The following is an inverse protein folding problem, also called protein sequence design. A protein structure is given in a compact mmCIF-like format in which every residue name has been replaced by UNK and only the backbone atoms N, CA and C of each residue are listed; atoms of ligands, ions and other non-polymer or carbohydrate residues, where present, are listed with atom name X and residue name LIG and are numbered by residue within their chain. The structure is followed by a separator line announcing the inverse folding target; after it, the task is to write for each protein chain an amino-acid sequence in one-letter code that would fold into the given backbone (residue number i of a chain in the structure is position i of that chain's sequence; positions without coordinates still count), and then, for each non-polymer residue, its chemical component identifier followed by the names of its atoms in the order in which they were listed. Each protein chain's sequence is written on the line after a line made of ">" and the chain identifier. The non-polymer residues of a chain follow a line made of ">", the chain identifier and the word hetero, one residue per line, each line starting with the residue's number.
data_IF_911362742523
#
_entry.id   IF_911362742523
#
_cell.length_a   1.000
_cell.length_b   1.000
_cell.length_c   1.000
_cell.angle_alpha   90.00
_cell.angle_beta   90.00
_cell.angle_gamma   90.00
#
_symmetry.space_group_name_H-M   'P 1'
#
loop_
_entity.id
_entity.type
_entity.pdbx_description
1 polymer ?
#
# COMPACT_ATOMS: atom_id res chain seq x y z
N UNK A 1 -21.82 22.60 18.69
CA UNK A 1 -21.17 24.01 18.05
C UNK A 1 -19.82 23.65 18.83
N UNK A 2 -19.27 24.11 17.10
CA UNK A 2 -17.25 23.77 17.37
C UNK A 2 -16.86 25.37 18.42
N UNK A 3 -16.43 24.29 19.55
CA UNK A 3 -15.44 25.54 20.53
C UNK A 3 -14.08 25.88 19.60
N UNK A 4 -13.45 27.27 20.20
CA UNK A 4 -12.35 28.04 19.63
C UNK A 4 -11.20 26.81 20.01
N UNK A 5 -11.35 26.01 20.73
CA UNK A 5 -10.22 24.86 21.06
C UNK A 5 -10.18 24.23 19.93
N UNK A 6 -11.58 23.73 19.65
CA UNK A 6 -11.39 22.59 18.63
C UNK A 6 -10.96 23.22 17.21
N UNK A 7 -10.84 24.55 16.85
CA UNK A 7 -10.48 24.95 15.32
C UNK A 7 -9.26 24.89 15.84
N UNK A 8 -8.17 25.86 16.97
CA UNK A 8 -7.22 25.75 16.58
C UNK A 8 -6.46 24.70 17.44
N UNK A 9 -6.98 24.05 18.03
CA UNK A 9 -6.40 22.23 17.54
C UNK A 9 -6.27 21.55 16.12
N UNK A 10 -7.64 21.65 15.66
CA UNK A 10 -7.39 21.39 13.85
C UNK A 10 -6.50 22.05 13.24
N UNK A 11 -6.68 23.70 13.06
CA UNK A 11 -5.45 24.45 12.39
C UNK A 11 -4.37 23.46 12.57
N UNK A 12 -3.76 23.32 13.93
CA UNK A 12 -2.25 22.82 14.41
C UNK A 12 -1.68 21.13 13.97
N UNK A 13 -2.63 20.75 13.73
CA UNK A 13 -2.46 19.14 13.14
C UNK A 13 -2.06 19.39 12.24
N UNK A 14 -2.74 20.56 10.80
CA UNK A 14 -2.78 20.53 9.44
C UNK A 14 -0.90 20.99 9.60
N UNK A 15 -0.93 22.54 10.28
CA UNK A 15 -0.05 23.59 10.09
C UNK A 15 1.50 22.62 10.57
N UNK A 16 1.22 21.81 11.89
CA UNK A 16 2.32 21.51 13.04
C UNK A 16 2.92 20.39 12.90
N UNK A 17 1.87 19.44 12.76
CA UNK A 17 1.66 17.86 13.12
C UNK A 17 1.54 17.17 11.79
N UNK A 18 1.78 17.26 10.24
CA UNK A 18 1.28 17.01 9.19
C UNK A 18 0.11 16.31 9.06
N UNK A 19 -0.98 16.10 9.77
CA UNK A 19 -2.35 15.72 8.87
C UNK A 19 -2.76 15.88 7.95
N UNK A 20 -2.49 15.13 6.94
CA UNK A 20 -3.03 14.71 5.42
C UNK A 20 -3.85 14.49 5.18
N UNK A 21 -4.56 14.65 4.11
CA UNK A 21 -5.51 13.60 3.08
C UNK A 21 -4.29 13.15 2.30
N UNK A 22 -3.79 12.03 2.33
CA UNK A 22 -3.29 10.98 1.38
C UNK A 22 -3.58 11.04 0.43
N UNK A 23 -4.81 10.77 -0.05
CA UNK A 23 -5.30 10.81 -1.37
C UNK A 23 -6.75 10.78 -1.14
N UNK A 24 -7.59 11.33 -2.59
CA UNK A 24 -8.36 11.04 -2.73
C UNK A 24 -8.90 10.03 -3.89
N UNK A 25 -8.93 8.39 -4.32
CA UNK A 25 -9.09 7.53 -5.16
C UNK A 25 -10.58 7.16 -5.70
N UNK A 26 -10.50 7.81 -6.93
CA UNK A 26 -12.11 6.65 -7.66
C UNK A 26 -11.34 5.68 -7.99
N UNK A 27 -12.33 4.58 -7.30
CA UNK A 27 -12.83 3.11 -7.74
C UNK A 27 -13.45 3.01 -9.21
N UNK A 28 -13.41 2.51 -10.24
CA UNK A 28 -14.19 2.55 -11.26
C UNK A 28 -13.95 0.89 -11.85
N UNK A 29 -14.75 0.43 -11.98
CA UNK A 29 -15.27 -1.26 -12.67
C UNK A 29 -14.70 -1.42 -14.08
N UNK A 30 -14.26 -1.98 -14.79
CA UNK A 30 -14.24 -1.68 -16.41
C UNK A 30 -14.29 -3.20 -16.49
N UNK A 31 -15.67 -3.86 -15.70
CA UNK A 31 -16.11 -5.27 -16.29
C UNK A 31 -16.68 -5.02 -17.95
N UNK A 32 -17.31 -3.96 -17.96
CA UNK A 32 -18.09 -3.94 -19.43
C UNK A 32 -17.61 -3.38 -20.53
N UNK A 33 -15.54 -3.23 -19.93
CA UNK A 33 -14.94 -3.06 -21.21
C UNK A 33 -13.80 -4.08 -21.92
N UNK A 34 -14.36 -5.41 -21.23
CA UNK A 34 -13.78 -6.83 -21.66
C UNK A 34 -14.46 -6.59 -23.63
N UNK A 35 -13.58 -7.14 -24.04
CA UNK A 35 -13.77 -7.51 -25.63
C UNK A 35 -12.81 -8.48 -26.09
N UNK A 36 -12.77 -9.42 -27.29
CA UNK A 36 -11.95 -10.00 -27.67
C UNK A 36 -10.50 -9.23 -28.13
N UNK A 37 -10.76 -8.09 -28.63
CA UNK A 37 -10.03 -7.19 -29.44
C UNK A 37 -9.47 -6.66 -28.70
N UNK A 38 -8.14 -6.51 -28.65
CA UNK A 38 -7.47 -5.38 -27.56
C UNK A 38 -7.73 -4.20 -27.69
N UNK A 39 -7.30 -3.61 -28.83
CA UNK A 39 -7.64 -2.18 -29.33
C UNK A 39 -8.84 -1.49 -28.55
N UNK A 40 -10.07 -2.52 -28.56
CA UNK A 40 -11.20 -2.25 -28.97
C UNK A 40 -11.54 -2.14 -27.25
N UNK A 41 -11.11 -2.85 -26.86
CA UNK A 41 -10.53 -3.35 -25.04
C UNK A 41 -10.18 -2.02 -24.56
N UNK A 42 -8.71 -1.80 -25.17
CA UNK A 42 -8.25 -0.28 -24.74
C UNK A 42 -8.90 1.05 -24.67
N UNK A 43 -9.66 1.28 -25.71
CA UNK A 43 -10.39 2.17 -25.80
C UNK A 43 -11.67 2.24 -25.81
N UNK A 44 -12.48 1.40 -25.13
CA UNK A 44 -13.41 1.27 -24.10
C UNK A 44 -13.00 1.54 -22.50
N UNK A 45 -11.55 1.27 -22.56
CA UNK A 45 -11.36 1.69 -20.58
C UNK A 45 -10.72 3.04 -21.30
N UNK A 46 -10.06 3.20 -21.86
CA UNK A 46 -9.59 5.08 -21.94
C UNK A 46 -10.63 6.01 -21.64
N UNK A 47 -11.94 6.13 -22.68
CA UNK A 47 -12.89 6.47 -22.30
C UNK A 47 -13.69 6.60 -21.66
N UNK A 48 -13.85 4.92 -20.61
CA UNK A 48 -14.53 5.17 -19.37
C UNK A 48 -13.87 5.89 -18.10
N UNK A 49 -12.65 5.90 -18.33
CA UNK A 49 -11.43 6.30 -17.33
C UNK A 49 -11.99 7.83 -17.26
N UNK A 50 -11.17 8.49 -18.39
CA UNK A 50 -11.77 9.51 -18.81
C UNK A 50 -12.70 10.25 -18.95
N UNK A 51 -13.55 9.92 -18.59
CA UNK A 51 -15.57 10.24 -18.37
C UNK A 51 -15.24 10.42 -16.96
N UNK A 52 -15.39 9.45 -16.23
CA UNK A 52 -15.55 9.54 -15.35
C UNK A 52 -14.52 9.73 -13.90
N UNK A 53 -13.63 10.12 -14.40
CA UNK A 53 -12.53 11.36 -13.45
C UNK A 53 -12.10 12.56 -13.88
N UNK A 54 -12.54 12.66 -14.74
CA UNK A 54 -12.09 14.12 -15.88
C UNK A 54 -12.00 14.94 -14.23
N UNK A 55 -13.03 14.95 -13.44
CA UNK A 55 -13.11 16.62 -12.37
C UNK A 55 -12.40 15.63 -11.11
N UNK A 56 -12.25 14.73 -10.79
CA UNK A 56 -11.53 14.37 -9.58
C UNK A 56 -10.35 15.04 -9.15
N UNK A 57 -9.76 15.44 -9.84
CA UNK A 57 -8.48 16.44 -9.76
C UNK A 57 -8.12 18.00 -8.97
N UNK A 58 -9.12 18.83 -10.14
CA UNK A 58 -10.16 19.83 -9.81
C UNK A 58 -10.52 19.90 -8.60
N UNK A 59 -11.44 18.90 -8.47
CA UNK A 59 -12.51 18.82 -7.36
C UNK A 59 -11.66 18.85 -6.18
N UNK A 60 -10.67 18.06 -6.13
CA UNK A 60 -9.75 17.58 -4.93
C UNK A 60 -8.57 19.15 -4.85
N UNK A 61 -8.64 19.46 -5.35
CA UNK A 61 -7.77 21.09 -5.34
C UNK A 61 -8.80 22.00 -4.58
N UNK A 62 -10.37 21.96 -5.48
CA UNK A 62 -10.78 23.03 -5.19
C UNK A 62 -11.21 22.76 -3.49
N UNK A 63 -11.57 21.44 -3.21
CA UNK A 63 -11.54 21.32 -1.29
C UNK A 63 -10.31 21.43 -0.22
N UNK A 64 -9.67 21.48 -1.25
CA UNK A 64 -7.89 21.43 -0.25
C UNK A 64 -8.06 22.82 -0.14
N UNK A 65 -7.88 24.08 -1.31
CA UNK A 65 -8.16 25.36 -1.41
C UNK A 65 -9.51 25.73 -0.16
N UNK A 66 -9.99 25.08 -0.13
CA UNK A 66 -11.36 25.52 0.61
C UNK A 66 -11.31 25.28 2.05
N UNK A 67 -11.17 24.12 2.28
CA UNK A 67 -10.94 23.64 3.72
C UNK A 67 -9.43 23.87 4.68
N UNK A 68 -8.38 24.00 3.55
CA UNK A 68 -7.11 24.50 4.45
C UNK A 68 -6.42 22.81 4.42
N UNK A 69 -7.28 21.73 3.78
CA UNK A 69 -6.48 20.50 4.38
C UNK A 69 -5.53 19.70 3.40
N UNK A 70 -4.36 19.27 3.48
CA UNK A 70 -3.44 19.13 1.93
C UNK A 70 -4.34 17.98 1.46
N UNK A 71 -4.16 17.35 0.00
CA UNK A 71 -4.91 16.40 -0.70
C UNK A 71 -3.80 15.75 -1.20
N UNK A 72 -2.66 14.96 -0.57
CA UNK A 72 -1.69 15.13 -1.32
C UNK A 72 -1.28 14.47 -2.96
N UNK A 73 -2.58 13.34 -2.70
CA UNK A 73 -2.79 12.41 -3.98
C UNK A 73 -4.12 12.43 -4.19
N UNK A 74 -4.19 12.44 -5.89
CA UNK A 74 -5.69 12.11 -6.57
C UNK A 74 -5.21 10.92 -7.34
N UNK A 75 -6.25 10.01 -6.98
CA UNK A 75 -5.68 8.49 -7.96
C UNK A 75 -6.66 8.14 -8.23
N UNK A 76 -6.40 6.76 -9.58
CA UNK A 76 -8.04 5.91 -9.62
C UNK A 76 -7.43 4.65 -9.33
N UNK A 77 -8.18 4.24 -8.90
CA UNK A 77 -8.27 2.55 -8.91
C UNK A 77 -9.31 1.82 -9.75
N UNK A 78 -8.95 0.62 -10.51
CA UNK A 78 -9.54 -0.30 -11.36
C UNK A 78 -9.78 -1.64 -11.31
N UNK A 79 -11.26 -2.21 -11.89
CA UNK A 79 -10.75 -3.45 -11.70
C UNK A 79 -9.94 -4.01 -12.16
N UNK A 80 -9.22 -5.68 -11.61
CA UNK A 80 -7.93 -6.26 -11.79
C UNK A 80 -7.84 -6.55 -13.67
N UNK A 81 -6.87 -5.63 -14.00
CA UNK A 81 -6.76 -6.11 -15.45
C UNK A 81 -7.17 -7.45 -16.02
N UNK A 82 -6.40 -8.12 -14.97
CA UNK A 82 -6.68 -9.96 -15.77
C UNK A 82 -7.92 -10.53 -15.95
N UNK A 83 -8.67 -9.88 -15.34
CA UNK A 83 -10.44 -9.98 -15.27
C UNK A 83 -10.69 -9.41 -16.32
N UNK A 84 -10.63 -8.10 -16.89
CA UNK A 84 -10.97 -7.62 -18.13
C UNK A 84 -10.43 -8.06 -19.11
N UNK A 85 -9.31 -8.16 -19.32
CA UNK A 85 -8.02 -8.77 -20.16
C UNK A 85 -8.24 -10.44 -20.87
N UNK A 86 -8.80 -10.60 -19.85
CA UNK A 86 -8.35 -12.53 -19.52
C UNK A 86 -9.22 -13.06 -21.51
N UNK A 87 -10.29 -12.62 -21.70
CA UNK A 87 -10.85 -12.37 -23.36
C UNK A 87 -10.19 -11.96 -24.79
N UNK A 88 -8.87 -10.94 -24.14
CA UNK A 88 -8.58 -10.16 -25.52
C UNK A 88 -7.60 -11.46 -25.63
N UNK A 89 -7.72 -11.36 -27.19
CA UNK A 89 -6.40 -12.48 -28.12
C UNK A 89 -5.36 -11.45 -27.92
N UNK A 90 -4.33 -11.36 -27.30
CA UNK A 90 -2.96 -10.76 -27.48
C UNK A 90 -1.96 -11.82 -26.44
N UNK A 91 -0.81 -11.25 -26.73
CA UNK A 91 0.43 -12.34 -26.24
C UNK A 91 0.93 -11.61 -25.10
N UNK A 92 0.68 -9.98 -24.75
CA UNK A 92 0.59 -9.35 -23.59
C UNK A 92 -0.07 -8.22 -23.27
N UNK A 93 0.07 -7.52 -22.39
CA UNK A 93 -0.85 -6.67 -21.96
C UNK A 93 -0.53 -5.82 -21.63
N UNK A 94 0.81 -5.18 -22.18
CA UNK A 94 1.54 -3.61 -21.65
C UNK A 94 0.75 -2.89 -22.75
N UNK A 95 0.42 -3.36 -23.10
CA UNK A 95 -0.84 -1.69 -24.37
C UNK A 95 -1.96 -1.32 -23.53
N UNK A 96 -2.45 -2.02 -22.29
CA UNK A 96 -3.14 -1.90 -21.36
C UNK A 96 -2.93 -1.02 -20.67
N UNK A 97 -1.31 -1.05 -20.09
CA UNK A 97 -0.80 -0.72 -19.15
C UNK A 97 -0.38 0.35 -19.64
N UNK A 98 0.04 0.55 -20.63
CA UNK A 98 0.31 2.26 -21.89
C UNK A 98 -1.52 2.76 -21.96
N UNK A 99 -2.27 1.89 -22.28
CA UNK A 99 -3.63 2.64 -21.90
C UNK A 99 -4.13 3.27 -20.82
N UNK A 100 -3.68 2.87 -19.71
CA UNK A 100 -4.18 3.44 -18.36
C UNK A 100 -3.17 3.87 -17.77
N UNK A 101 -2.12 4.75 -18.34
CA UNK A 101 -1.01 5.85 -18.15
C UNK A 101 -1.94 6.99 -18.82
N UNK A 102 -2.03 6.51 -19.78
CA UNK A 102 -2.76 7.65 -21.00
C UNK A 102 -3.50 8.62 -20.28
N UNK A 103 -4.43 7.43 -19.41
CA UNK A 103 -5.88 7.91 -19.55
C UNK A 103 -5.41 8.77 -17.80
N UNK A 104 -4.41 8.13 -16.57
CA UNK A 104 -4.43 8.45 -15.86
C UNK A 104 -3.18 10.24 -15.86
N UNK A 105 -2.55 9.97 -17.27
CA UNK A 105 -1.86 11.60 -17.27
C UNK A 105 -3.26 12.82 -18.08
N UNK A 106 -4.43 12.21 -18.80
CA UNK A 106 -5.55 12.76 -19.06
C UNK A 106 -5.97 13.52 -18.29
N UNK A 107 -6.13 12.72 -17.34
CA UNK A 107 -7.19 12.76 -15.83
C UNK A 107 -6.24 13.88 -15.12
N UNK A 108 -4.74 13.56 -14.57
CA UNK A 108 -3.85 14.54 -14.67
C UNK A 108 -3.71 13.77 -13.02
N UNK A 109 -4.33 12.72 -12.64
CA UNK A 109 -4.01 12.08 -11.31
C UNK A 109 -2.53 11.08 -11.49
N UNK A 110 -2.22 11.02 -9.96
CA UNK A 110 -0.66 10.60 -9.43
C UNK A 110 -0.65 9.15 -9.66
N UNK A 111 -1.51 8.66 -9.66
CA UNK A 111 -1.07 6.75 -9.60
C UNK A 111 -2.35 6.57 -10.29
N UNK A 112 -2.45 5.40 -11.05
CA UNK A 112 -3.70 4.45 -11.53
C UNK A 112 -2.97 2.75 -10.88
N UNK A 113 -3.92 2.25 -10.26
CA UNK A 113 -4.09 0.74 -9.68
C UNK A 113 -4.51 0.24 -10.43
N UNK A 114 -4.22 -1.42 -10.33
CA UNK A 114 -5.39 -2.10 -10.86
C UNK A 114 -5.12 -3.32 -12.44
N UNK A 115 -3.46 -2.56 -12.57
CA UNK A 115 -2.60 -3.84 -13.55
C UNK A 115 -2.59 -4.83 -12.54
N UNK A 116 -3.75 -5.76 -12.43
CA UNK A 116 -3.47 -6.59 -11.22
C UNK A 116 -3.84 -8.38 -11.81
N UNK A 117 -3.56 -9.04 -10.97
CA UNK A 117 -4.16 -10.71 -11.19
C UNK A 117 -4.60 -11.25 -9.53
N UNK A 118 -4.94 -11.80 -9.53
CA UNK A 118 -6.24 -12.59 -8.44
C UNK A 118 -5.74 -14.13 -8.65
N UNK A 119 -4.67 -14.85 -8.13
CA UNK A 119 -4.64 -16.10 -8.54
C UNK A 119 -4.41 -16.49 -7.04
N UNK A 120 -4.69 -16.54 -5.87
CA UNK A 120 -4.58 -17.49 -4.77
C UNK A 120 -5.52 -18.71 -5.04
N UNK A 121 -6.00 -18.62 -5.50
CA UNK A 121 -7.47 -20.03 -6.10
C UNK A 121 -6.81 -20.63 -7.04
N UNK A 122 -5.71 -20.29 -8.16
CA UNK A 122 -5.30 -20.80 -8.90
C UNK A 122 -5.32 -19.86 -10.52
N UNK A 123 -4.55 -19.74 -11.51
CA UNK A 123 -3.95 -18.51 -12.08
C UNK A 123 -4.74 -18.96 -13.45
N UNK A 124 -5.60 -18.02 -14.32
CA UNK A 124 -5.79 -18.32 -16.00
C UNK A 124 -4.49 -18.10 -16.47
N UNK A 125 -4.64 -18.78 -17.90
CA UNK A 125 -3.69 -17.80 -19.25
C UNK A 125 -3.71 -16.48 -19.33
N UNK A 126 -4.87 -15.97 -18.92
CA UNK A 126 -5.04 -14.51 -18.95
C UNK A 126 -4.06 -13.88 -17.63
N UNK A 127 -3.97 -14.24 -16.57
CA UNK A 127 -3.40 -13.81 -15.75
C UNK A 127 -1.95 -13.70 -15.65
N UNK A 128 -1.50 -15.38 -15.92
CA UNK A 128 -0.39 -15.46 -16.45
C UNK A 128 0.15 -14.35 -17.26
N UNK A 129 -0.35 -14.28 -18.68
CA UNK A 129 -0.09 -13.02 -19.46
C UNK A 129 -0.21 -11.48 -18.67
N UNK A 130 -1.04 -11.50 -17.97
CA UNK A 130 -0.73 -10.02 -17.10
C UNK A 130 0.00 -10.12 -16.20
N UNK A 131 0.51 -11.35 -15.49
CA UNK A 131 1.67 -11.50 -14.55
C UNK A 131 3.53 -10.98 -15.38
N UNK A 132 3.62 -12.06 -16.24
CA UNK A 132 4.82 -11.85 -16.92
C UNK A 132 4.78 -10.30 -18.18
N UNK A 133 3.62 -9.50 -18.13
CA UNK A 133 3.87 -8.06 -18.89
C UNK A 133 4.56 -7.06 -18.03
N UNK A 134 4.27 -7.37 -16.47
CA UNK A 134 4.27 -6.80 -15.46
C UNK A 134 5.79 -5.73 -15.82
N UNK A 135 7.25 -6.80 -15.98
CA UNK A 135 8.01 -5.96 -15.74
C UNK A 135 8.50 -5.31 -17.47
N UNK A 136 8.09 -5.10 -18.33
CA UNK A 136 7.79 -4.20 -19.42
C UNK A 136 6.71 -3.07 -19.31
N UNK A 137 5.51 -3.44 -18.63
CA UNK A 137 4.48 -2.74 -18.29
C UNK A 137 5.62 -1.61 -17.20
N UNK A 138 5.70 -1.94 -16.59
CA UNK A 138 6.28 -1.02 -15.47
C UNK A 138 8.13 -0.21 -15.63
N UNK A 139 8.38 -0.44 -16.95
CA UNK A 139 9.16 -0.18 -17.69
C UNK A 139 8.48 1.07 -18.62
N UNK A 140 7.79 1.00 -19.36
CA UNK A 140 7.08 1.40 -20.33
C UNK A 140 6.09 2.23 -19.35
N UNK A 141 6.07 2.53 -18.56
CA UNK A 141 4.78 3.62 -17.74
C UNK A 141 4.77 4.15 -16.69
N UNK A 142 4.80 5.34 -16.52
CA UNK A 142 5.13 6.53 -15.03
C UNK A 142 3.80 5.99 -13.84
N UNK A 143 2.10 6.11 -14.06
CA UNK A 143 2.04 6.27 -13.53
C UNK A 143 0.90 5.21 -12.79
N UNK A 144 0.80 4.22 -13.85
CA UNK A 144 0.53 2.28 -13.34
C UNK A 144 1.34 1.57 -12.65
N UNK A 145 0.50 1.12 -11.47
CA UNK A 145 0.77 0.68 -10.01
C UNK A 145 0.58 -0.62 -10.64
N UNK A 146 1.12 -1.86 -10.24
CA UNK A 146 0.61 -3.22 -10.59
C UNK A 146 0.45 -4.04 -9.38
N UNK A 147 -0.47 -4.98 -8.91
CA UNK A 147 -0.23 -5.94 -7.87
C UNK A 147 -1.11 -7.82 -8.23
N UNK A 148 -0.25 -8.64 -7.40
CA UNK A 148 -0.46 -9.99 -7.64
C UNK A 148 -0.65 -10.44 -6.73
N UNK A 149 -2.11 -10.94 -6.04
CA UNK A 149 -2.65 -11.46 -5.11
C UNK A 149 -2.61 -13.24 -4.95
N UNK A 150 -1.30 -13.50 -4.59
CA UNK A 150 -0.61 -14.73 -4.42
C UNK A 150 -1.39 -15.97 -3.79
N UNK A 151 -1.92 -15.43 -2.63
CA UNK A 151 -2.64 -16.09 -1.10
C UNK A 151 -3.79 -15.29 -0.97
N UNK A 152 -4.49 -16.72 0.23
CA UNK A 152 -5.47 -16.04 1.15
C UNK A 152 -5.64 -16.92 2.27
N UNK A 153 -5.87 -16.83 3.53
CA UNK A 153 -6.42 -17.81 4.41
C UNK A 153 -7.54 -18.98 4.18
N UNK A 154 -8.59 -18.65 2.98
CA UNK A 154 -8.88 -19.08 2.79
C UNK A 154 -8.77 -20.01 1.64
N UNK A 155 -8.33 -19.67 0.83
CA UNK A 155 -7.22 -20.70 0.00
C UNK A 155 -5.89 -21.05 -0.08
N UNK A 156 -5.37 -20.60 1.08
CA UNK A 156 -3.52 -20.95 0.70
C UNK A 156 -3.04 -20.24 0.39
N UNK A 157 -1.64 -20.43 -0.13
CA UNK A 157 -0.67 -19.70 -0.56
C UNK A 157 -0.48 -20.40 -2.59
N UNK A 158 -0.15 -19.82 -3.26
CA UNK A 158 0.06 -20.40 -4.72
C UNK A 158 1.62 -20.12 -4.67
N UNK A 159 2.34 -21.32 -4.23
CA UNK A 159 3.43 -21.22 -4.40
C UNK A 159 4.21 -21.51 -6.13
N UNK A 160 3.32 -21.50 -7.32
CA UNK A 160 3.86 -21.49 -8.71
C UNK A 160 4.24 -19.62 -8.46
N UNK A 161 2.89 -19.01 -8.31
CA UNK A 161 2.70 -17.85 -8.17
C UNK A 161 3.86 -17.10 -7.39
N UNK A 162 3.72 -17.29 -6.64
CA UNK A 162 5.55 -16.83 -5.58
C UNK A 162 6.49 -17.14 -6.35
N UNK A 163 7.29 -17.85 -6.82
CA UNK A 163 8.54 -18.70 -7.82
C UNK A 163 8.15 -17.24 -8.66
N UNK A 164 7.03 -17.03 -9.77
CA UNK A 164 7.13 -15.85 -10.52
C UNK A 164 6.99 -14.52 -10.29
N UNK A 165 6.45 -14.41 -9.22
CA UNK A 165 6.82 -13.24 -8.30
C UNK A 165 8.47 -12.84 -8.18
N UNK A 166 8.89 -13.67 -7.27
CA UNK A 166 10.47 -13.22 -7.38
C UNK A 166 11.18 -13.14 -9.02
N UNK A 167 11.25 -13.81 -9.94
CA UNK A 167 11.58 -13.57 -11.44
C UNK A 167 11.14 -12.24 -11.89
N UNK A 168 9.60 -12.27 -11.81
CA UNK A 168 8.73 -10.68 -12.32
C UNK A 168 10.11 -9.03 -11.41
N UNK A 169 9.93 -9.54 -10.17
CA UNK A 169 10.52 -8.21 -9.40
C UNK A 169 11.85 -8.00 -9.96
N UNK A 170 12.47 -9.29 -9.93
CA UNK A 170 14.21 -9.30 -10.65
C UNK A 170 14.22 -8.36 -11.90
N UNK A 171 13.28 -8.87 -12.63
CA UNK A 171 13.14 -8.68 -14.41
C UNK A 171 13.24 -7.00 -14.10
N UNK A 172 12.10 -6.74 -13.19
CA UNK A 172 11.29 -5.47 -13.39
C UNK A 172 12.65 -4.72 -12.86
N UNK A 173 13.47 -5.16 -11.83
CA UNK A 173 14.23 -4.08 -11.51
C UNK A 173 15.45 -4.00 -12.62
N UNK A 174 15.95 -5.14 -13.53
CA UNK A 174 16.53 -5.35 -14.20
C UNK A 174 16.52 -3.64 -15.74
N UNK A 175 15.28 -4.16 -16.09
CA UNK A 175 14.31 -2.99 -17.03
C UNK A 175 14.41 -1.54 -16.43
N UNK A 176 14.25 -1.40 -15.10
CA UNK A 176 14.26 -0.35 -14.53
C UNK A 176 15.25 0.41 -13.61
N UNK A 177 16.42 -0.05 -14.02
CA UNK A 177 18.17 -0.18 -13.19
C UNK A 177 18.32 1.57 -13.63
N UNK A 178 18.37 1.75 -14.80
CA UNK A 178 18.45 3.37 -15.31
C UNK A 178 17.71 4.52 -14.10
N UNK A 179 16.50 4.23 -13.89
CA UNK A 179 15.92 4.97 -13.04
C UNK A 179 15.69 4.41 -11.48
N UNK A 180 16.71 3.51 -10.79
CA UNK A 180 16.99 3.43 -9.35
C UNK A 180 15.78 1.95 -9.18
N UNK A 181 16.12 1.16 -10.01
CA UNK A 181 14.72 0.65 -10.01
C UNK A 181 13.21 0.36 -9.58
N UNK A 182 13.04 1.64 -9.87
CA UNK A 182 11.79 2.28 -9.48
C UNK A 182 10.52 1.90 -10.35
N UNK A 183 10.68 1.14 -11.05
CA UNK A 183 9.85 -0.06 -11.09
C UNK A 183 9.00 -0.72 -10.60
N UNK A 184 9.92 -1.22 -9.59
CA UNK A 184 9.68 -2.38 -8.05
C UNK A 184 8.73 -1.88 -7.27
N UNK A 185 8.92 -0.55 -7.41
CA UNK A 185 8.23 0.51 -6.14
C UNK A 185 6.64 0.56 -6.53
N UNK A 186 6.67 0.09 -7.81
CA UNK A 186 5.03 0.13 -8.31
C UNK A 186 4.39 -1.59 -7.87
N UNK A 187 5.18 -2.08 -8.06
CA UNK A 187 4.88 -3.76 -8.15
C UNK A 187 4.53 -4.33 -6.56
N UNK A 188 3.42 -4.54 -6.15
CA UNK A 188 2.90 -5.45 -4.77
C UNK A 188 2.36 -6.50 -4.79
N UNK A 189 2.92 -7.79 -3.98
CA UNK A 189 2.65 -8.81 -4.03
C UNK A 189 2.02 -8.85 -2.39
N UNK A 190 0.33 -9.50 -2.55
CA UNK A 190 -0.35 -9.18 -1.39
C UNK A 190 -1.00 -10.84 -1.11
N UNK A 191 -1.41 -11.18 -0.29
CA UNK A 191 -2.00 -11.78 0.62
C UNK A 191 -3.62 -11.24 1.03
N UNK A 192 -4.32 -12.12 0.97
CA UNK A 192 -5.51 -11.46 1.34
C UNK A 192 -6.03 -10.21 1.25
N UNK A 193 -5.84 -9.58 0.12
CA UNK A 193 -6.08 -8.15 -0.33
C UNK A 193 -7.15 -7.48 -0.91
N UNK A 194 -7.11 -6.51 -0.08
CA UNK A 194 -8.56 -6.38 0.34
C UNK A 194 -8.82 -5.42 -1.03
N UNK A 195 -10.59 -5.07 -0.93
CA UNK A 195 -10.97 -4.97 -2.92
C UNK A 195 -11.39 -3.29 -2.77
N UNK A 196 -11.14 -2.45 -1.51
CA UNK A 196 -11.25 -0.98 -1.58
C UNK A 196 -10.46 -0.21 -1.13
N UNK A 197 -8.90 -0.44 -1.16
CA UNK A 197 -7.78 -0.23 -0.90
C UNK A 197 -7.54 1.42 -1.63
N UNK A 198 -7.77 2.30 -0.68
CA UNK A 198 -7.69 3.44 -1.72
C UNK A 198 -5.97 4.15 -1.99
N UNK A 199 -5.37 3.15 -1.13
CA UNK A 199 -3.94 3.86 -0.40
C UNK A 199 -2.40 3.25 -1.09
N UNK A 200 -2.19 1.94 -0.92
CA UNK A 200 -0.88 1.70 -1.07
C UNK A 200 -0.90 1.60 -3.02
N UNK A 201 0.39 1.76 -3.22
CA UNK A 201 0.25 1.20 -4.79
C UNK A 201 0.41 -0.20 -4.96
N UNK A 202 -0.33 -0.28 -6.03
CA UNK A 202 -0.92 -1.59 -6.46
C UNK A 202 -2.39 -2.01 -5.99
N UNK A 203 -3.05 -0.81 -5.65
CA UNK A 203 -4.78 -1.38 -5.18
C UNK A 203 -5.30 -1.24 -6.57
N UNK A 204 -6.52 -1.84 -6.29
CA UNK A 204 -7.17 -2.44 -7.45
C UNK A 204 -8.85 -2.25 -6.69
N UNK A 205 -9.41 -1.85 -7.54
CA UNK A 205 -10.98 -2.01 -7.54
C UNK A 205 -11.67 -3.33 -7.62
N UNK A 206 -12.30 -3.68 -6.36
CA UNK A 206 -12.90 -5.21 -6.40
C UNK A 206 -14.19 -4.91 -7.22
N UNK A 207 -14.32 -6.33 -8.03
CA UNK A 207 -15.79 -6.85 -8.47
C UNK A 207 -16.97 -6.73 -7.82
N UNK A 208 -16.73 -6.58 -6.12
CA UNK A 208 -17.69 -6.50 -5.46
C UNK A 208 -18.58 -5.04 -4.97
N UNK A 209 -17.08 -4.49 -5.27
CA UNK A 209 -16.98 -2.61 -4.95
C UNK A 209 -18.24 -1.91 -6.63
N UNK A 210 -19.07 -0.74 -5.93
CA UNK A 210 -19.89 0.01 -6.42
C UNK A 210 -19.11 -0.02 -8.22
N UNK A 211 -19.97 0.41 -9.17
CA UNK A 211 -19.80 0.42 -10.44
C UNK A 211 -18.20 1.68 -10.80
N UNK A 212 -18.64 2.94 -9.27
CA UNK A 212 -17.77 4.11 -9.51
C UNK A 212 -17.61 4.36 -7.86
N UNK A 213 -16.85 4.43 -7.45
CA UNK A 213 -16.79 4.94 -6.29
C UNK A 213 -15.79 5.81 -5.61
N UNK A 214 -15.71 6.26 -4.70
CA UNK A 214 -14.91 7.49 -3.89
C UNK A 214 -14.34 7.15 -2.48
N UNK A 215 -13.26 7.09 -2.41
CA UNK A 215 -12.61 6.19 -1.51
C UNK A 215 -11.53 6.94 -0.78
N UNK A 216 -11.04 7.59 0.75
CA UNK A 216 -10.23 8.57 0.98
C UNK A 216 -9.51 7.58 1.69
N UNK A 217 -8.26 8.26 2.28
CA UNK A 217 -6.45 7.71 2.81
C UNK A 217 -6.42 8.85 3.24
N UNK A 218 -6.84 8.80 5.00
CA UNK A 218 -6.48 10.10 5.79
C UNK A 218 -4.63 9.25 6.37
N UNK A 219 -3.99 10.37 6.57
CA UNK A 219 -2.63 10.02 7.22
C UNK A 219 -2.44 11.10 8.49
N UNK A 220 -1.84 10.44 9.74
CA UNK A 220 -1.17 11.46 10.43
C UNK A 220 -0.06 10.87 11.61
N UNK A 221 0.83 10.35 11.49
CA UNK A 221 1.97 9.98 12.06
C UNK A 221 2.13 11.01 13.31
N UNK A 222 2.72 12.17 12.37
CA UNK A 222 3.07 13.15 13.34
C UNK A 222 1.79 13.73 14.45
N UNK A 223 0.37 13.68 14.11
CA UNK A 223 -0.49 14.33 14.90
C UNK A 223 -0.50 13.18 16.32
N UNK A 224 -0.23 11.82 16.02
CA UNK A 224 -0.30 10.78 17.32
C UNK A 224 1.00 10.89 18.20
N UNK A 225 2.08 10.97 16.94
CA UNK A 225 3.61 11.60 17.89
C UNK A 225 3.26 12.68 18.96
N UNK A 226 3.04 13.65 18.55
CA UNK A 226 2.76 15.10 19.03
C UNK A 226 1.90 14.43 19.97
N UNK A 227 0.69 13.97 19.92
CA UNK A 227 -0.34 13.88 20.95
C UNK A 227 0.29 12.41 22.28
N UNK A 228 1.36 11.44 22.02
CA UNK A 228 1.91 11.00 22.81
C UNK A 228 3.11 11.79 23.65
N UNK A 229 3.81 12.82 23.08
CA UNK A 229 4.39 13.55 23.85
C UNK A 229 3.89 14.24 25.10
N UNK A 230 2.68 14.28 24.84
CA UNK A 230 2.00 14.85 26.22
C UNK A 230 1.61 14.33 27.21
N UNK A 231 1.66 12.82 26.92
CA UNK A 231 1.41 11.80 28.25
C UNK A 231 2.70 10.81 28.10
N UNK A 232 3.91 11.59 27.81
CA UNK A 232 5.29 10.56 28.28
C UNK A 232 5.37 10.27 29.57
N UNK A 233 5.66 8.70 29.43
CA UNK A 233 6.01 8.37 30.90
C UNK A 233 5.11 7.58 31.48
N UNK A 234 3.80 7.79 31.61
CA UNK A 234 1.87 7.52 31.90
C UNK A 234 2.07 6.07 31.22
N UNK A 235 1.17 5.61 31.80
CA UNK A 235 1.11 3.91 31.43
C UNK A 235 0.15 3.48 30.05
N UNK A 236 0.70 2.43 29.80
CA UNK A 236 -0.03 2.16 28.55
C UNK A 236 -1.80 2.37 28.21
N UNK A 237 -2.23 1.83 29.24
CA UNK A 237 -3.61 2.40 28.88
C UNK A 237 -3.90 3.78 28.92
N UNK A 238 -3.36 4.81 29.27
CA UNK A 238 -3.56 6.06 28.54
C UNK A 238 -3.01 6.51 27.47
N UNK A 239 -1.67 5.76 27.20
CA UNK A 239 -1.16 5.61 26.06
C UNK A 239 -1.90 5.03 24.66
N UNK A 240 -3.15 4.16 25.19
CA UNK A 240 -4.21 3.49 24.31
C UNK A 240 -5.04 4.61 23.94
N UNK A 241 -5.86 5.00 24.81
CA UNK A 241 -6.63 5.77 24.50
C UNK A 241 -6.68 7.17 24.33
N UNK A 242 -5.39 8.03 24.29
CA UNK A 242 -4.64 9.11 23.73
C UNK A 242 -4.58 8.56 22.23
N UNK A 243 -4.24 7.64 21.63
CA UNK A 243 -4.09 6.96 20.66
C UNK A 243 -5.39 7.55 19.64
N UNK A 244 -6.40 6.12 20.49
CA UNK A 244 -7.57 6.17 19.66
C UNK A 244 -8.31 7.35 19.78
N UNK A 245 -8.50 8.12 20.73
CA UNK A 245 -8.75 9.48 20.53
C UNK A 245 -8.41 10.63 19.44
N UNK A 246 -6.89 10.81 18.93
CA UNK A 246 -6.44 11.39 18.03
C UNK A 246 -6.90 10.61 16.94
N UNK A 247 -6.67 8.99 16.73
CA UNK A 247 -7.54 8.52 15.88
C UNK A 247 -8.55 8.94 15.19
N UNK A 248 -9.29 9.14 15.93
CA UNK A 248 -10.85 9.51 16.08
C UNK A 248 -11.05 10.93 15.23
N UNK A 249 -10.32 11.88 15.94
CA UNK A 249 -10.50 13.01 15.27
C UNK A 249 -9.40 13.23 13.71
N UNK A 250 -8.49 12.61 13.23
CA UNK A 250 -7.90 12.38 11.95
C UNK A 250 -9.14 11.74 11.21
N UNK A 251 -9.55 10.51 11.57
CA UNK A 251 -10.60 10.18 10.70
C UNK A 251 -11.83 10.59 10.15
N UNK A 252 -12.31 11.74 11.37
CA UNK A 252 -13.29 12.70 10.87
C UNK A 252 -12.88 14.13 10.20
N UNK A 253 -11.59 14.24 9.70
CA UNK A 253 -11.34 14.60 8.36
C UNK A 253 -11.54 14.18 7.35
N UNK A 254 -10.94 13.22 7.50
CA UNK A 254 -11.03 11.94 6.56
C UNK A 254 -12.20 12.02 5.84
N UNK A 255 -13.46 11.50 6.70
CA UNK A 255 -14.87 11.44 6.29
C UNK A 255 -15.54 12.83 5.65
N UNK A 256 -15.14 13.93 6.29
CA UNK A 256 -15.56 15.26 5.74
C UNK A 256 -15.03 16.00 4.59
N UNK A 257 -13.60 15.50 4.04
CA UNK A 257 -13.40 15.36 2.55
C UNK A 257 -13.61 14.38 1.92
N UNK A 258 -14.11 13.38 2.30
CA UNK A 258 -14.77 11.96 1.67
C UNK A 258 -16.34 12.28 0.82
N UNK A 259 -16.86 13.19 2.16
CA UNK A 259 -18.34 13.25 2.11
C UNK A 259 -18.66 14.63 1.02
N UNK A 260 -17.91 15.56 1.14
CA UNK A 260 -17.90 16.62 0.16
C UNK A 260 -17.01 16.72 -0.93
N UNK A 261 -16.15 15.51 -1.36
CA UNK A 261 -15.85 15.24 -2.90
C UNK A 261 -16.80 14.38 -3.21
N UNK A 262 -17.05 13.47 -2.60
CA UNK A 262 -18.46 12.47 -3.07
C UNK A 262 -19.64 13.78 -3.82
N UNK A 263 -19.99 14.33 -2.68
CA UNK A 263 -21.02 15.03 -3.50
C UNK A 263 -20.85 15.96 -4.67
N UNK A 264 -19.71 16.34 -4.94
CA UNK A 264 -19.50 17.52 -5.67
C UNK A 264 -18.89 16.96 -7.28
N UNK A 265 -18.09 15.18 -7.23
CA UNK A 265 -18.57 14.55 -8.19
C UNK A 265 -19.49 13.55 -9.10
N UNK A 266 -20.60 14.14 -7.93
CA UNK A 266 -21.80 13.03 -7.74
C UNK A 266 -21.72 11.52 -7.78
N UNK A 267 -20.10 10.83 -7.03
CA UNK A 267 -20.33 9.61 -7.37
C UNK A 267 -20.73 9.30 -5.81
N UNK A 268 -20.88 7.40 -5.12
CA UNK A 268 -21.25 7.45 -4.04
C UNK A 268 -19.39 7.51 -3.29
N UNK A 269 -20.06 7.49 -1.96
CA UNK A 269 -19.11 7.39 -0.90
C UNK A 269 -18.67 6.41 -0.24
N UNK A 270 -17.02 5.64 -0.58
CA UNK A 270 -17.09 4.44 -0.11
C UNK A 270 -16.31 4.36 1.31
N UNK A 271 -15.26 4.37 1.43
CA UNK A 271 -14.65 4.65 2.76
C UNK A 271 -13.69 5.61 3.18
N UNK A 272 -13.03 5.43 4.50
CA UNK A 272 -11.90 5.98 5.10
C UNK A 272 -11.02 5.11 5.51
N UNK A 273 -9.89 4.68 4.90
CA UNK A 273 -9.01 4.37 5.54
C UNK A 273 -7.68 5.06 6.45
N UNK A 274 -7.93 4.88 7.25
CA UNK A 274 -7.10 5.90 8.40
C UNK A 274 -5.73 4.57 8.46
N UNK A 275 -5.07 5.09 7.64
CA UNK A 275 -3.73 4.50 7.42
C UNK A 275 -2.64 5.45 8.28
N UNK A 276 -1.81 4.98 9.31
CA UNK A 276 -0.37 6.15 9.78
C UNK A 276 0.63 5.89 8.44
N UNK A 277 0.37 6.37 7.71
CA UNK A 277 1.74 6.13 6.62
C UNK A 277 2.36 7.27 6.60
N UNK A 278 3.64 7.22 6.81
CA UNK A 278 4.66 8.37 7.15
C UNK A 278 5.36 8.77 5.90
N UNK A 279 5.69 10.08 5.73
CA UNK A 279 6.46 10.65 4.60
C UNK A 279 7.93 10.65 5.86
N UNK A 280 9.19 10.84 4.68
CA UNK A 280 10.22 11.07 4.98
C UNK A 280 10.93 12.51 6.08
N UNK A 281 9.64 13.35 5.80
CA UNK A 281 9.67 14.23 6.81
C UNK A 281 9.92 14.19 8.03
N UNK A 282 10.85 15.24 8.85
CA UNK A 282 11.35 14.93 10.27
C UNK A 282 9.84 15.13 10.99
N UNK A 283 9.54 14.16 12.00
CA UNK A 283 8.32 14.37 12.78
C UNK A 283 6.71 13.62 12.02
N UNK A 284 7.10 13.33 11.34
CA UNK A 284 5.99 12.39 10.45
C UNK A 284 6.19 10.65 10.20
N UNK A 285 6.63 10.04 11.45
CA UNK A 285 7.26 8.72 11.59
C UNK A 285 6.20 7.80 12.33
N UNK A 286 6.21 6.59 11.94
CA UNK A 286 6.07 5.79 12.65
C UNK A 286 6.86 5.28 14.02
N UNK A 287 7.82 4.82 13.31
CA UNK A 287 9.22 4.50 14.05
C UNK A 287 9.37 5.67 15.32
N UNK A 288 8.94 6.42 15.14
CA UNK A 288 9.25 7.91 16.20
C UNK A 288 7.83 7.54 17.13
N UNK A 289 6.75 7.24 16.89
CA UNK A 289 5.34 7.08 17.92
C UNK A 289 6.27 5.90 18.27
N UNK A 290 6.72 5.06 18.23
CA UNK A 290 6.99 3.71 18.57
C UNK A 290 8.03 4.33 20.11
N UNK A 291 9.22 4.94 19.34
CA UNK A 291 10.02 5.03 20.03
C UNK A 291 9.13 6.11 21.46
N UNK A 292 8.54 6.99 21.12
CA UNK A 292 8.02 7.66 22.15
C UNK A 292 7.01 6.82 23.12
N UNK A 293 7.02 5.54 23.33
CA UNK A 293 6.19 4.48 24.16
C UNK A 293 7.01 3.84 24.88
N UNK A 294 8.95 4.44 24.96
CA UNK A 294 9.86 4.31 25.89
C UNK A 294 11.11 3.68 24.82
N UNK A 295 10.65 3.59 23.78
CA UNK A 295 12.12 2.05 22.77
C UNK A 295 13.07 3.03 22.72
N UNK A 296 14.73 3.26 23.18
CA UNK A 296 15.63 3.34 22.67
C UNK A 296 15.57 3.52 21.13
N UNK A 297 15.17 2.89 20.02
CA UNK A 297 15.14 2.29 19.06
C UNK A 297 14.49 1.54 18.34
N UNK A 298 13.73 2.11 17.57
CA UNK A 298 12.65 0.84 16.47
C UNK A 298 13.44 -0.05 15.97
N UNK A 299 12.68 -1.44 16.24
CA UNK A 299 13.73 -2.59 16.04
C UNK A 299 13.86 -3.50 17.09
N UNK A 300 14.16 -2.45 18.26
CA UNK A 300 14.66 -3.10 19.30
C UNK A 300 13.21 -4.69 20.14
N UNK A 301 13.56 -5.07 21.44
CA UNK A 301 12.97 -6.08 21.79
C UNK A 301 11.58 -4.74 22.59
N UNK A 302 10.58 -5.47 22.33
CA UNK A 302 9.25 -4.60 23.04
C UNK A 302 8.48 -3.87 21.41
N UNK A 303 9.12 -3.58 20.24
CA UNK A 303 8.72 -2.49 19.33
C UNK A 303 7.54 -3.53 18.15
N UNK A 304 7.52 -4.68 18.49
CA UNK A 304 6.02 -5.97 18.00
C UNK A 304 5.23 -5.63 18.98
N UNK A 305 5.06 -5.18 20.52
CA UNK A 305 4.10 -5.06 21.49
C UNK A 305 3.64 -3.68 21.41
N UNK A 306 4.36 -2.92 20.91
CA UNK A 306 4.37 -1.75 20.90
C UNK A 306 3.55 -1.26 19.61
N UNK A 307 3.89 -1.72 18.64
CA UNK A 307 3.42 -1.71 17.18
C UNK A 307 1.90 -2.59 16.95
N UNK A 308 1.79 -3.78 17.94
CA UNK A 308 0.32 -3.76 18.47
C UNK A 308 -0.77 -2.95 19.15
N UNK A 309 -0.15 -2.41 20.16
CA UNK A 309 -0.85 -1.81 21.06
C UNK A 309 -1.58 0.16 19.58
N UNK A 310 -0.33 0.78 19.24
CA UNK A 310 -0.77 1.02 18.08
C UNK A 310 -1.58 1.08 17.00
N UNK A 311 -1.73 0.16 16.31
CA UNK A 311 -2.74 -0.83 15.14
C UNK A 311 -3.82 -0.88 16.20
N UNK A 312 -4.16 -1.52 16.91
CA UNK A 312 -5.40 -1.35 17.88
C UNK A 312 -6.18 -0.44 18.12
N UNK A 313 -5.15 0.37 18.68
CA UNK A 313 -5.79 1.75 19.01
C UNK A 313 -6.28 2.73 18.17
N UNK A 314 -5.57 2.77 17.04
CA UNK A 314 -5.74 3.42 15.56
C UNK A 314 -7.37 2.85 15.03
N UNK A 315 -7.16 1.62 14.88
CA UNK A 315 -8.52 0.88 14.23
C UNK A 315 -9.72 1.20 15.03
N UNK A 316 -9.60 0.87 16.91
CA UNK A 316 -10.71 1.23 17.39
C UNK A 316 -10.86 3.17 17.48
N UNK A 317 -9.89 3.77 17.28
CA UNK A 317 -10.23 5.06 16.84
C UNK A 317 -11.51 5.78 15.52
N UNK A 318 -10.85 5.21 14.84
CA UNK A 318 -11.12 4.85 13.33
C UNK A 318 -12.71 4.44 13.08
N UNK A 319 -13.11 3.09 13.32
CA UNK A 319 -14.25 2.88 13.57
C UNK A 319 -15.53 3.36 14.40
N UNK A 320 -15.15 4.34 15.69
CA UNK A 320 -15.70 5.01 16.76
C UNK A 320 -16.07 6.43 15.61
N UNK A 321 -15.40 6.89 14.79
CA UNK A 321 -15.59 8.03 14.26
C UNK A 321 -16.38 7.86 12.52
N UNK A 322 -16.03 7.06 12.26
CA UNK A 322 -16.99 6.79 10.87
C UNK A 322 -18.00 5.16 10.99
N UNK A 323 -18.93 5.28 10.48
CA UNK A 323 -19.33 3.59 9.93
C UNK A 323 -18.64 3.37 8.45
N UNK A 324 -17.59 4.27 7.59
CA UNK A 324 -17.32 4.06 6.42
C UNK A 324 -15.67 3.60 6.34
N UNK A 325 -15.61 3.11 8.05
CA UNK A 325 -14.06 2.27 7.58
C UNK A 325 -14.18 1.40 6.93
N UNK A 326 -12.78 1.55 6.28
CA UNK A 326 -12.08 0.01 4.82
C UNK A 326 -10.87 0.45 4.95
N UNK A 327 -10.18 -0.47 3.90
CA UNK A 327 -9.61 -0.29 3.23
C UNK A 327 -8.14 -0.82 4.55
N UNK A 328 -7.31 -0.59 4.44
CA UNK A 328 -5.69 -1.46 5.26
C UNK A 328 -6.21 -0.69 6.69
N UNK A 329 -6.30 0.13 6.90
CA UNK A 329 -6.73 0.84 8.50
C UNK A 329 -5.56 0.58 9.44
N UNK A 330 -5.01 1.60 10.14
CA UNK A 330 -3.87 1.04 10.87
C UNK A 330 -1.90 1.51 10.84
N UNK A 331 -1.88 1.19 11.18
CA UNK A 331 0.00 1.22 11.10
C UNK A 331 0.90 0.61 9.99
N UNK A 332 1.58 1.63 9.07
CA UNK A 332 1.99 1.53 8.18
C UNK A 332 3.72 1.14 8.65
N UNK A 333 4.60 0.14 8.33
CA UNK A 333 5.86 0.61 8.34
C UNK A 333 6.48 0.40 7.08
N UNK A 334 6.50 1.00 6.41
CA UNK A 334 7.55 1.47 4.87
C UNK A 334 9.09 2.26 5.39
N UNK A 335 9.58 1.25 5.10
CA UNK A 335 11.59 1.36 5.15
C UNK A 335 11.71 2.81 4.95
N UNK A 336 11.38 3.29 3.23
CA UNK A 336 12.00 4.07 2.93
C UNK A 336 11.59 5.66 2.94
N UNK A 337 10.05 5.45 3.04
CA UNK A 337 9.20 6.57 3.85
C UNK A 337 9.37 6.87 5.13
N UNK A 338 9.86 6.41 5.67
CA UNK A 338 9.93 6.65 7.61
C UNK A 338 11.32 6.81 7.94
N UNK A 339 11.34 8.43 8.52
CA UNK A 339 12.67 8.41 9.12
C UNK A 339 13.03 7.68 9.79
N UNK A 340 12.70 7.24 10.60
CA UNK A 340 12.94 6.69 12.14
C UNK A 340 12.90 4.81 11.67
N UNK A 341 12.48 4.73 10.74
CA UNK A 341 12.69 3.07 10.08
C UNK A 341 14.25 2.97 9.25
N UNK A 342 14.03 4.26 8.45
CA UNK A 342 15.20 4.41 7.75
C UNK A 342 16.53 4.52 8.54
N UNK A 343 17.08 4.84 9.92
CA UNK A 343 17.73 5.36 11.03
C UNK A 343 17.78 4.33 11.65
N UNK A 344 16.58 3.21 12.02
CA UNK A 344 16.99 1.99 12.92
C UNK A 344 17.37 1.18 11.88
N UNK A 345 17.09 0.87 10.70
CA UNK A 345 17.96 0.26 9.34
C UNK A 345 19.18 0.39 9.61
N UNK A 346 19.43 1.46 9.51
CA UNK A 346 21.14 1.78 9.03
C UNK A 346 22.11 1.83 10.06
N UNK A 347 21.02 2.32 11.37
CA UNK A 347 21.79 1.34 12.36
C UNK A 347 21.99 -0.31 13.04
N UNK A 348 21.35 -0.86 11.98
CA UNK A 348 21.11 -2.57 12.28
C UNK A 348 20.27 -2.60 13.22
N UNK A 349 19.16 -2.48 13.91
CA UNK A 349 18.74 -2.86 15.13
C UNK A 349 16.83 -3.43 14.04
N UNK A 350 17.02 -2.66 13.35
CA UNK A 350 15.65 -2.89 12.05
C UNK A 350 16.36 -3.63 10.98
N UNK A 351 16.32 -5.22 11.20
CA UNK A 351 16.45 -5.97 10.24
C UNK A 351 15.00 -6.38 9.64
N UNK A 352 14.92 -7.76 8.40
CA UNK A 352 13.97 -7.76 7.64
C UNK A 352 13.30 -8.95 8.92
N UNK A 353 13.86 -10.24 8.72
CA UNK A 353 13.44 -11.38 10.28
C UNK A 353 12.49 -10.49 11.47
N UNK A 354 12.64 -8.77 11.83
CA UNK A 354 12.10 -8.43 12.94
C UNK A 354 11.15 -7.62 12.31
N UNK A 355 11.25 -6.81 10.61
CA UNK A 355 10.39 -6.75 9.71
C UNK A 355 8.79 -7.56 10.05
N UNK A 356 9.16 -8.72 9.27
CA UNK A 356 8.46 -10.02 9.33
C UNK A 356 7.93 -10.06 11.06
N UNK A 357 8.47 -10.43 11.92
CA UNK A 357 7.63 -10.06 13.09
C UNK A 357 6.86 -8.79 13.57
N UNK A 358 7.20 -7.66 13.27
CA UNK A 358 6.05 -6.86 13.15
C UNK A 358 4.92 -6.56 12.07
N UNK A 359 4.98 -7.32 11.23
CA UNK A 359 4.11 -7.51 9.88
C UNK A 359 2.54 -7.84 10.69
N UNK A 360 3.20 -9.25 11.31
CA UNK A 360 2.14 -9.68 12.29
C UNK A 360 1.40 -9.06 12.56
N UNK A 361 1.28 -7.67 13.19
CA UNK A 361 0.61 -7.18 14.14
C UNK A 361 0.52 -5.42 13.28
N UNK A 362 1.07 -4.99 12.27
CA UNK A 362 0.85 -4.13 11.31
C UNK A 362 -0.62 -3.95 10.46
N UNK A 363 -0.68 -3.19 9.83
CA UNK A 363 -1.83 -3.31 8.93
C UNK A 363 -1.58 -3.66 7.47
N UNK A 364 0.19 -3.52 7.23
CA UNK A 364 -0.24 -4.00 5.64
C UNK A 364 0.80 -5.13 5.62
N UNK A 365 2.56 -5.13 6.14
CA UNK A 365 3.45 -5.85 5.40
C UNK A 365 5.07 -5.36 5.22
N UNK A 366 5.93 -6.13 4.84
CA UNK A 366 6.91 -5.73 3.85
C UNK A 366 6.90 -4.77 3.29
N UNK A 367 7.01 -3.47 3.46
CA UNK A 367 7.14 -2.20 2.49
C UNK A 367 7.92 -1.16 2.09
N UNK A 368 8.25 -1.30 0.80
CA UNK A 368 9.52 -0.33 0.52
C UNK A 368 11.00 -1.00 1.10
N UNK A 369 11.46 -2.16 0.58
CA UNK A 369 12.24 -2.54 1.46
C UNK A 369 13.47 -3.02 0.08
N UNK A 370 14.28 -1.95 0.44
CA UNK A 370 15.35 -2.67 -0.74
C UNK A 370 16.66 -3.56 -0.18
N UNK A 371 17.14 -4.37 -1.01
CA UNK A 371 17.84 -5.77 -0.94
C UNK A 371 19.42 -5.53 -1.44
N UNK A 372 20.20 -5.86 -1.37
CA UNK A 372 21.12 -5.78 -2.52
C UNK A 372 20.76 -6.60 -3.88
N UNK A 373 21.34 -5.90 -5.52
CA UNK A 373 21.23 -6.14 -6.29
C UNK A 373 21.25 -7.47 -6.86
N UNK A 374 22.55 -8.16 -6.25
CA UNK A 374 22.35 -9.50 -6.39
C UNK A 374 21.95 -10.58 -5.96
N UNK A 375 20.60 -10.28 -5.27
CA UNK A 375 19.95 -11.03 -4.52
C UNK A 375 18.72 -12.22 -4.79
N UNK A 376 18.79 -13.07 -5.30
CA UNK A 376 18.46 -14.16 -6.13
C UNK A 376 16.99 -14.21 -5.93
N UNK A 377 16.46 -14.64 -7.15
CA UNK A 377 14.95 -14.41 -7.56
C UNK A 377 14.18 -15.19 -6.59
N UNK A 378 14.85 -16.70 -5.89
CA UNK A 378 14.55 -17.21 -4.97
C UNK A 378 14.18 -17.16 -3.77
N UNK A 379 15.39 -15.96 -3.19
CA UNK A 379 15.42 -15.66 -1.67
C UNK A 379 14.25 -14.59 -1.84
N UNK A 380 14.54 -14.00 -3.12
CA UNK A 380 13.31 -12.57 -3.16
C UNK A 380 11.49 -13.20 -2.67
N UNK A 381 11.37 -14.53 -4.01
CA UNK A 381 9.88 -15.33 -3.46
C UNK A 381 9.99 -15.88 -2.32
N UNK A 382 10.99 -16.71 -1.22
CA UNK A 382 10.82 -16.82 -0.09
C UNK A 382 10.50 -15.72 0.89
N UNK A 383 10.80 -14.51 1.01
CA UNK A 383 10.52 -13.68 1.80
C UNK A 383 9.10 -13.20 1.44
N UNK A 384 8.39 -13.07 0.09
CA UNK A 384 7.28 -13.20 -0.41
C UNK A 384 6.20 -14.54 0.40
N UNK A 385 6.53 -15.61 0.34
CA UNK A 385 6.47 -16.35 0.98
C UNK A 385 6.34 -16.40 2.07
N UNK A 386 7.29 -16.46 2.93
CA UNK A 386 6.57 -16.11 4.53
C UNK A 386 5.89 -14.84 5.09
N UNK A 387 6.14 -13.86 4.28
CA UNK A 387 5.03 -12.25 4.63
C UNK A 387 3.27 -13.01 4.43
N UNK A 388 3.79 -13.96 3.32
CA UNK A 388 2.27 -14.68 2.63
C UNK A 388 1.68 -15.72 3.63
N UNK A 389 2.62 -16.22 4.29
CA UNK A 389 2.42 -17.26 5.90
C UNK A 389 1.75 -16.42 6.99
N UNK A 390 2.28 -14.89 6.92
CA UNK A 390 1.69 -14.27 8.07
C UNK A 390 0.49 -13.61 8.04
N UNK A 391 0.07 -13.27 7.15
CA UNK A 391 -1.13 -12.90 6.10
C UNK A 391 -1.99 -14.02 6.57
N UNK A 392 -2.00 -15.55 6.06
CA UNK A 392 -2.54 -16.57 5.98
C UNK A 392 -2.98 -16.59 7.24
N UNK A 393 -2.17 -16.97 8.08
CA UNK A 393 -2.42 -17.58 9.14
C UNK A 393 -3.37 -16.32 9.88
N UNK A 394 -2.69 -15.30 9.99
CA UNK A 394 -3.51 -14.37 10.64
C UNK A 394 -4.68 -13.81 10.48
N UNK A 395 -5.35 -14.13 9.28
CA UNK A 395 -6.39 -13.35 8.89
C UNK A 395 -6.05 -11.96 8.37
N UNK A 396 -5.31 -11.50 8.16
CA UNK A 396 -4.96 -10.25 7.72
C UNK A 396 -4.19 -9.67 6.39
N UNK A 397 -4.30 -8.60 5.54
CA UNK A 397 -3.64 -8.21 4.88
C UNK A 397 -2.37 -8.76 4.90
N UNK A 398 -1.38 -9.14 3.95
CA UNK A 398 -0.06 -8.76 3.66
C UNK A 398 0.09 -8.19 2.69
N UNK A 399 1.28 -7.28 2.33
CA UNK A 399 1.97 -6.83 1.03
C UNK A 399 3.18 -6.81 1.12
N UNK A 400 4.10 -6.92 -0.21
CA UNK A 400 5.54 -7.59 -0.11
C UNK A 400 5.74 -6.28 -0.98
N UNK A 401 6.40 -5.28 -0.97
CA UNK A 401 7.17 -4.30 -1.89
C UNK A 401 8.86 -4.25 -1.85
N UNK A 402 9.96 -5.25 -2.91
CA UNK A 402 10.83 -5.06 -2.42
C UNK A 402 11.62 -4.61 -3.82
N UNK A 403 12.91 -3.82 -3.58
CA UNK A 403 13.43 -3.27 -4.39
C UNK A 403 14.99 -3.84 -4.27
N UNK A 404 15.21 -4.93 -5.29
CA UNK A 404 16.65 -5.38 -5.58
C UNK A 404 17.28 -4.34 -6.29
N UNK A 405 18.40 -3.85 -5.63
CA UNK A 405 19.12 -2.48 -5.62
C UNK A 405 20.06 -2.55 -6.51
N UNK A 406 20.26 -2.91 -7.86
CA UNK A 406 21.20 -3.43 -8.82
C UNK A 406 22.52 -2.37 -8.88
N UNK A 407 23.41 -2.98 -8.75
CA UNK A 407 24.62 -1.96 -8.35
C UNK A 407 24.67 -1.95 -6.97
N UNK A 408 23.85 -1.93 -5.95
CA UNK A 408 24.24 -1.55 -4.52
C UNK A 408 24.25 -2.63 -3.80
N UNK A 409 25.09 -2.21 -2.56
CA UNK A 409 25.14 -3.41 -1.86
C UNK A 409 24.73 -3.25 0.28
N UNK A 410 24.68 -3.84 0.80
CA UNK A 410 24.31 -3.54 2.33
C UNK A 410 25.39 -2.16 2.85
N UNK A 411 24.54 -1.31 3.20
CA UNK A 411 24.95 -0.27 3.21
C UNK A 411 24.90 1.75 2.32
N UNK A 412 24.89 0.59 1.42
CA UNK A 412 24.08 2.01 0.48
C UNK A 412 22.76 2.37 0.15
N UNK A 413 22.41 3.42 -0.31
CA UNK A 413 21.02 3.90 -0.56
C UNK A 413 20.31 3.95 -1.89
N UNK A 414 19.26 3.68 -2.11
CA UNK A 414 18.39 3.75 -2.93
C UNK A 414 17.37 5.41 -3.14
N UNK A 415 17.91 6.10 -4.00
CA UNK A 415 16.96 7.48 -3.95
C UNK A 415 15.69 6.88 -4.58
N UNK A 416 14.51 6.97 -3.91
CA UNK A 416 13.06 7.28 -4.52
C UNK A 416 12.80 8.33 -5.03
N UNK A 417 12.86 9.14 -3.84
CA UNK A 417 12.35 10.57 -4.31
C UNK A 417 10.59 10.71 -3.76
N UNK A 418 10.93 12.19 -3.51
CA UNK A 418 9.50 12.72 -3.14
C UNK A 418 8.49 11.55 -1.89
N UNK A 419 7.88 11.64 -1.99
CA UNK A 419 6.83 11.07 -1.24
C UNK A 419 7.79 9.58 -0.57
N UNK A 420 8.05 8.71 -1.38
CA UNK A 420 9.24 7.51 -1.57
C UNK A 420 10.72 7.45 -0.70
N UNK A 421 11.06 8.63 -0.53
CA UNK A 421 11.92 8.73 0.38
C UNK A 421 13.31 8.03 -0.61
N UNK A 422 14.16 7.59 0.51
CA UNK A 422 15.48 6.68 0.36
C UNK A 422 15.00 5.67 1.20
N UNK A 423 15.97 4.37 0.67
CA UNK A 423 15.91 3.15 1.08
C UNK A 423 17.34 2.90 1.32
N UNK A 424 17.53 2.23 2.81
CA UNK A 424 18.78 1.95 3.21
C UNK A 424 18.69 0.36 2.43
N UNK A 425 20.00 -0.01 2.03
CA UNK A 425 19.98 -1.35 1.48
C UNK A 425 20.26 -2.73 2.66
N UNK A 426 19.37 -3.09 3.11
CA UNK A 426 19.20 -4.21 4.48
C UNK A 426 19.67 -5.54 3.55
N UNK A 427 20.88 -6.01 4.77
CA UNK A 427 20.77 -7.50 4.75
C UNK A 427 19.98 -8.04 4.32
N UNK A 428 20.11 -9.29 3.40
CA UNK A 428 19.46 -10.97 3.46
C UNK A 428 20.03 -12.04 4.06
N UNK A 429 19.51 -13.38 4.57
CA UNK A 429 20.53 -14.43 4.48
C UNK A 429 20.99 -14.80 3.39
N UNK A 430 21.79 -15.50 3.52
CA UNK A 430 23.03 -15.71 2.03
C UNK A 430 22.34 -17.21 1.76
N UNK A 431 21.85 -18.14 2.88
CA UNK A 431 21.54 -19.39 2.62
C UNK A 431 20.50 -19.38 1.56
N UNK A 432 20.80 -20.25 0.69
CA UNK A 432 19.66 -20.43 -0.18
C UNK A 432 18.27 -21.32 -0.37
N UNK A 433 17.76 -20.75 -0.90
CA UNK A 433 15.83 -21.60 -0.86
C UNK A 433 15.86 -21.90 -1.76
N UNK A 434 16.55 -22.22 -2.86
CA UNK A 434 16.16 -22.40 -4.64
C UNK A 434 15.21 -23.46 -4.10
N UNK A 435 15.89 -24.46 -3.30
CA UNK A 435 14.53 -25.93 -3.58
C UNK A 435 13.37 -25.64 -2.83
N UNK A 436 13.04 -25.03 -1.85
CA UNK A 436 12.15 -24.45 -1.45
C UNK A 436 10.70 -24.38 -2.02
N UNK A 437 11.66 -23.14 -3.06
CA UNK A 437 10.97 -22.64 -4.10
C UNK A 437 10.49 -23.21 -5.29
N UNK A 438 10.76 -23.86 -5.44
CA UNK A 438 11.28 -24.98 -7.04
C UNK A 438 10.28 -26.52 -6.59
N UNK A 439 9.55 -26.61 -5.40
CA UNK A 439 9.03 -27.38 -5.04
C UNK A 439 7.27 -26.72 -5.88
N UNK A 440 7.07 -25.86 -5.68
CA UNK A 440 5.76 -25.20 -6.54
C UNK A 440 4.81 -25.49 -5.59
N UNK A 441 3.52 -25.69 -6.61
CA UNK A 441 2.46 -26.51 -6.20
C UNK A 441 1.27 -25.12 -4.86
N UNK A 442 0.71 -25.31 -3.79
CA UNK A 442 0.40 -24.87 -2.83
C UNK A 442 0.62 -25.24 -1.62
N UNK A 443 0.93 -24.16 -0.55
CA UNK A 443 -0.01 -24.10 1.04
C UNK A 443 -0.63 -24.22 1.41
N UNK A 444 -1.30 -25.11 1.77
CA UNK A 444 -2.64 -25.47 1.99
C UNK A 444 -3.32 -24.35 2.77
N UNK A 445 -4.79 -24.02 2.75
CA UNK A 445 -5.31 -23.05 3.83
C UNK A 445 -4.80 -23.47 5.09
N UNK A 446 -4.94 -23.07 6.40
CA UNK A 446 -4.86 -22.93 8.03
C UNK A 446 -6.20 -23.61 8.28
N UNK A 447 -6.15 -24.79 9.21
CA UNK A 447 -7.22 -24.59 10.14
C UNK A 447 -7.66 -23.38 10.68
N UNK A 448 -8.69 -22.98 11.08
CA UNK A 448 -8.80 -21.82 11.59
C UNK A 448 -9.38 -21.85 12.83
N UNK A 449 -9.88 -22.89 13.22
CA UNK A 449 -10.00 -23.75 14.67
C UNK A 449 -8.92 -23.65 15.42
N UNK A 450 -7.91 -23.69 15.13
CA UNK A 450 -6.37 -24.31 15.84
C UNK A 450 -5.82 -22.85 16.27
N UNK A 451 -6.39 -21.94 16.01
CA UNK A 451 -5.67 -20.54 16.36
C UNK A 451 -5.01 -20.62 18.21
N UNK A 452 -4.27 -20.81 18.19
CA UNK A 452 -3.51 -20.65 19.27
C UNK A 452 -3.65 -19.62 20.18
#
# INVERSE_FOLDING_TARGET
>A
MLNQKDILETQAMIEKQHLDIRTITMGISLLDCCDPDLRRCCDKIYKKITRLAKNLVSVGNDIEAEFGIPIVNKRISVTPIALVAGSCDAESYVEIAKTLDAAAKTCGVNFIGGFSALVQKGATTGDWKLIRSIPEAMAATERVCASVNIGSTKAGLNMDAVAEMGRIIKRTAELTAGDGCMGCAKVVVFANAVEDNPFMAGAFHGVGEPECVLNVGVSGPGVVHHALQQVKGQTFDVVAETIKKTAFQVTRMGQLVGVEASRRLGVPFGIVDLSLAPTPAVGDSVARILEEMGLEVCGTHGTTAALALLNDAVKKGGVMASNHVGGLSGAFIPVSEDEGMIAAAERGTLVIDKLEAMTCVCSVGLDMIAVPGDTSAATISAIIADEAAIGMVNTKTTAVRIIPALGKSVGDRVELGGLLGSAPVMPVHSEGSEAFIARGGRIPAPLQSLKN
#
